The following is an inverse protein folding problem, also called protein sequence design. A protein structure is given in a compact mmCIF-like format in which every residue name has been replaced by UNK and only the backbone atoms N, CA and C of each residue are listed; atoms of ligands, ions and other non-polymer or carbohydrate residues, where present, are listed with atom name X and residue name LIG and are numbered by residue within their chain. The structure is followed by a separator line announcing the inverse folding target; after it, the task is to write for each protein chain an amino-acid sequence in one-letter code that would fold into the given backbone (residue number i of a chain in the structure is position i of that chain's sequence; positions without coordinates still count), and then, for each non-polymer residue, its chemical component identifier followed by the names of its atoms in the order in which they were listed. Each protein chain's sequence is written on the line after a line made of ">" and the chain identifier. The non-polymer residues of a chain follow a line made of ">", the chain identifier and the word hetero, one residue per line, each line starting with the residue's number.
data_IF_756057061171
#
_entry.id   IF_756057061171
#
_cell.length_a   1.000
_cell.length_b   1.000
_cell.length_c   1.000
_cell.angle_alpha   90.00
_cell.angle_beta   90.00
_cell.angle_gamma   90.00
#
_symmetry.space_group_name_H-M   'P 1'
#
loop_
_entity.id
_entity.type
_entity.pdbx_description
1 polymer ?
#
# COMPACT_ATOMS: atom_id res chain seq x y z
N UNK A 1 15.46 -48.18 16.83
CA UNK A 1 16.08 -47.16 15.87
C UNK A 1 14.46 -46.75 15.02
N UNK A 2 14.32 -45.10 15.12
CA UNK A 2 12.77 -44.94 14.87
C UNK A 2 13.53 -43.78 14.14
N UNK A 3 13.84 -43.50 13.09
CA UNK A 3 13.89 -42.38 12.16
C UNK A 3 12.88 -42.21 11.33
N UNK A 4 11.90 -41.90 11.40
CA UNK A 4 11.39 -41.67 10.12
C UNK A 4 11.11 -40.19 9.85
N UNK A 5 11.35 -39.76 8.33
CA UNK A 5 11.31 -38.93 7.52
C UNK A 5 10.12 -37.86 8.30
N UNK A 6 9.88 -36.68 8.25
CA UNK A 6 8.95 -35.90 7.61
C UNK A 6 9.76 -34.68 7.14
N UNK A 7 9.71 -34.28 5.40
CA UNK A 7 10.19 -32.84 5.07
C UNK A 7 9.24 -31.60 4.92
N UNK A 8 10.10 -30.71 4.82
CA UNK A 8 8.94 -29.51 4.79
C UNK A 8 8.08 -29.34 5.07
N UNK A 9 7.48 -27.92 6.09
CA UNK A 9 6.02 -27.66 6.04
C UNK A 9 6.50 -26.39 5.87
N UNK A 10 6.14 -26.02 4.50
CA UNK A 10 5.29 -24.75 4.15
C UNK A 10 5.71 -23.58 4.68
N UNK A 11 5.91 -22.58 3.79
CA UNK A 11 5.29 -20.84 3.87
C UNK A 11 3.98 -20.77 4.66
N UNK A 12 4.40 -20.18 5.36
CA UNK A 12 3.45 -19.80 6.22
C UNK A 12 3.43 -18.19 5.58
N UNK A 13 2.54 -17.82 4.59
CA UNK A 13 2.14 -16.59 4.26
C UNK A 13 1.83 -16.05 5.93
N UNK A 14 2.53 -15.50 6.72
CA UNK A 14 2.35 -14.47 7.68
C UNK A 14 1.29 -13.56 7.01
N UNK A 15 0.34 -13.50 6.94
CA UNK A 15 -1.10 -12.50 6.63
C UNK A 15 -0.12 -11.15 7.47
N UNK A 16 0.55 -10.27 6.91
CA UNK A 16 0.93 -8.99 7.60
C UNK A 16 0.05 -8.81 7.94
N UNK A 17 -0.62 -8.37 9.05
CA UNK A 17 -1.67 -8.00 9.81
C UNK A 17 -1.47 -6.68 10.56
N UNK A 18 0.31 -6.32 10.08
CA UNK A 18 0.71 -5.00 9.71
C UNK A 18 -0.28 -4.17 8.74
N UNK A 19 -0.25 -2.88 8.82
CA UNK A 19 -0.22 -1.59 7.85
C UNK A 19 0.36 -1.87 6.70
N UNK A 20 -0.66 -1.97 5.70
CA UNK A 20 0.04 -1.74 4.03
C UNK A 20 0.28 -0.34 3.89
N UNK A 21 1.91 -0.40 3.44
CA UNK A 21 2.47 0.67 2.78
C UNK A 21 2.32 1.02 1.67
N UNK A 22 1.49 1.29 1.11
CA UNK A 22 0.94 0.96 -0.95
C UNK A 22 1.75 2.19 -1.53
N UNK A 23 2.33 3.29 -0.63
CA UNK A 23 3.14 4.30 -1.42
C UNK A 23 4.19 4.38 -0.92
N UNK A 24 5.39 4.76 -1.83
CA UNK A 24 6.92 5.12 -1.54
C UNK A 24 7.08 6.22 -0.76
N UNK A 25 8.42 6.41 -0.23
CA UNK A 25 8.88 8.23 -0.13
C UNK A 25 9.26 8.31 -1.81
N UNK A 26 8.88 10.32 -1.72
CA UNK A 26 9.23 10.78 -2.70
C UNK A 26 8.23 10.71 -3.75
N UNK A 27 7.26 9.87 -3.19
CA UNK A 27 5.87 9.09 -4.80
C UNK A 27 4.94 10.43 -4.47
N UNK A 28 4.73 10.57 -5.95
CA UNK A 28 3.52 11.82 -6.14
C UNK A 28 2.12 11.12 -6.06
N UNK A 29 1.41 11.49 -4.83
CA UNK A 29 -0.19 10.94 -4.32
C UNK A 29 -1.12 12.12 -4.57
N UNK A 30 -2.16 11.95 -4.98
CA UNK A 30 -3.60 12.69 -4.73
C UNK A 30 -4.17 12.21 -3.62
N UNK A 31 -4.13 13.73 -2.70
CA UNK A 31 -5.48 13.26 -1.95
C UNK A 31 -7.08 13.18 -2.49
N UNK A 32 -7.65 11.88 -1.48
CA UNK A 32 -8.82 11.95 -2.26
C UNK A 32 -9.86 12.43 -0.78
N UNK A 33 -9.13 12.16 0.08
CA UNK A 33 -10.17 12.83 0.87
C UNK A 33 -10.53 12.21 2.00
N UNK A 34 -11.23 12.01 2.79
CA UNK A 34 -12.30 11.14 4.09
C UNK A 34 -12.65 12.36 5.62
N UNK A 35 -13.65 11.48 6.36
CA UNK A 35 -14.43 12.71 6.81
C UNK A 35 -13.29 13.34 7.63
N UNK A 36 -11.88 12.77 7.72
CA UNK A 36 -10.95 13.44 8.52
C UNK A 36 -10.05 14.11 7.86
N UNK A 37 -10.31 14.23 6.43
CA UNK A 37 -9.11 15.12 6.03
C UNK A 37 -9.80 16.66 5.64
N UNK A 38 -9.01 17.77 6.03
CA UNK A 38 -9.81 18.90 6.02
C UNK A 38 -9.83 19.46 4.07
N UNK A 39 -11.09 19.69 4.29
CA UNK A 39 -11.19 19.57 2.56
C UNK A 39 -10.21 20.66 1.80
N UNK A 40 -9.41 21.80 2.49
CA UNK A 40 -8.47 22.43 1.66
C UNK A 40 -7.35 21.35 0.79
N UNK A 41 -6.96 20.36 1.22
CA UNK A 41 -6.19 19.23 0.69
C UNK A 41 -6.77 18.33 0.13
N UNK A 42 -8.16 18.23 -0.53
CA UNK A 42 -8.84 17.20 -1.00
C UNK A 42 -8.38 17.93 -2.52
N UNK A 43 -8.31 16.38 -3.47
CA UNK A 43 -8.02 17.42 -4.86
C UNK A 43 -6.95 17.78 -5.56
N UNK A 44 -5.69 18.42 -4.11
CA UNK A 44 -3.98 18.82 -4.21
C UNK A 44 -3.09 17.26 -4.83
N UNK A 45 -2.01 17.74 -5.22
CA UNK A 45 -1.56 16.80 -5.61
C UNK A 45 -0.13 17.12 -4.37
N UNK A 46 0.42 15.83 -3.69
CA UNK A 46 1.25 16.03 -2.81
C UNK A 46 2.22 14.92 -2.95
N UNK A 47 3.67 15.12 -2.36
CA UNK A 47 4.37 14.50 -2.61
C UNK A 47 5.08 14.00 -0.99
N UNK A 48 4.89 12.10 -0.78
CA UNK A 48 5.20 11.83 0.42
C UNK A 48 6.64 11.66 0.66
N UNK A 49 6.94 12.82 2.39
CA UNK A 49 7.76 12.99 2.68
C UNK A 49 8.53 12.03 3.64
N UNK A 50 7.12 11.55 4.29
CA UNK A 50 7.95 10.19 5.22
C UNK A 50 6.80 9.34 5.61
N UNK A 51 7.32 8.17 5.52
CA UNK A 51 6.24 7.15 6.40
C UNK A 51 5.95 7.23 8.10
N UNK A 52 5.16 7.24 8.63
CA UNK A 52 4.87 7.05 9.71
C UNK A 52 3.74 5.99 10.17
N UNK A 53 4.37 5.64 11.14
CA UNK A 53 2.98 4.11 12.09
C UNK A 53 2.19 4.01 11.90
N UNK A 54 1.46 3.14 11.58
CA UNK A 54 -0.22 3.28 11.21
C UNK A 54 -0.51 3.39 9.96
N UNK A 55 -0.10 3.22 8.88
CA UNK A 55 -0.49 3.66 7.51
C UNK A 55 -0.64 5.22 7.15
N UNK A 56 0.11 5.69 8.14
CA UNK A 56 -0.20 7.54 8.10
C UNK A 56 1.52 7.78 7.33
N UNK A 57 0.89 8.62 6.74
CA UNK A 57 2.32 9.62 5.11
C UNK A 57 2.30 10.96 6.22
N UNK A 58 3.59 11.67 5.81
CA UNK A 58 3.94 13.31 5.69
C UNK A 58 3.46 13.61 4.32
N UNK A 59 3.01 14.44 4.00
CA UNK A 59 2.48 14.89 2.67
C UNK A 59 3.54 15.84 2.57
N UNK A 60 3.76 16.25 1.69
CA UNK A 60 4.25 18.12 0.91
C UNK A 60 3.25 18.16 -0.02
N UNK A 61 2.50 19.54 0.30
CA UNK A 61 1.11 19.50 -1.01
C UNK A 61 2.13 20.15 -2.04
N UNK A 62 2.27 19.95 -3.85
CA UNK A 62 2.83 20.71 -4.73
C UNK A 62 1.78 21.91 -4.94
N UNK A 63 2.61 22.76 -4.79
CA UNK A 63 2.12 24.26 -5.07
C UNK A 63 2.35 24.69 -3.77
N UNK A 64 2.01 25.03 -2.87
CA UNK A 64 1.65 25.15 -1.64
C UNK A 64 3.22 25.02 -0.15
N UNK A 65 3.82 24.42 -0.73
CA UNK A 65 4.60 23.55 0.09
C UNK A 65 4.24 23.69 1.63
N UNK A 66 2.85 23.30 1.49
CA UNK A 66 2.72 23.02 3.15
C UNK A 66 2.54 21.18 3.72
N UNK A 67 2.96 21.18 4.47
CA UNK A 67 2.93 19.70 5.13
C UNK A 67 1.61 19.41 5.88
N UNK A 68 1.12 18.20 5.41
CA UNK A 68 0.20 17.67 6.12
C UNK A 68 0.67 16.29 6.51
N UNK A 69 -0.18 15.65 7.50
CA UNK A 69 -0.26 14.32 7.67
C UNK A 69 -1.65 13.37 7.66
N UNK A 70 -1.78 12.62 6.69
CA UNK A 70 -2.83 12.13 6.06
C UNK A 70 -2.55 10.25 6.07
N UNK A 71 -3.59 9.36 6.77
CA UNK A 71 -3.88 8.01 6.24
C UNK A 71 -3.78 7.99 4.33
N UNK A 72 -3.23 6.51 4.16
CA UNK A 72 -3.33 6.32 2.84
C UNK A 72 -4.64 5.90 2.33
N UNK A 73 -5.60 5.45 3.46
CA UNK A 73 -6.72 5.68 2.64
C UNK A 73 -7.50 6.74 1.96
N UNK A 74 -7.04 7.57 2.72
CA UNK A 74 -7.25 9.03 2.06
C UNK A 74 -6.78 9.92 0.59
N UNK A 75 -5.62 8.60 0.42
CA UNK A 75 -4.88 9.23 -0.78
C UNK A 75 -5.24 8.00 -1.83
N UNK A 76 -4.64 8.44 -3.28
CA UNK A 76 -4.56 7.72 -4.42
C UNK A 76 -3.74 7.75 -5.36
N UNK A 77 -2.56 6.95 -5.95
CA UNK A 77 -1.67 7.11 -6.67
C UNK A 77 -2.13 8.01 -7.54
N UNK A 78 -0.90 9.10 -8.24
CA UNK A 78 -1.11 10.10 -8.80
C UNK A 78 -0.93 8.85 -10.27
N UNK A 79 -1.48 8.80 -11.39
CA UNK A 79 -0.96 8.26 -12.44
C UNK A 79 -0.21 9.44 -13.30
N UNK A 80 1.24 8.53 -12.88
CA UNK A 80 2.12 8.69 -14.13
C UNK A 80 1.92 7.84 -14.89
N UNK A 81 1.67 7.76 -15.84
CA UNK A 81 1.60 6.86 -17.05
C UNK A 81 2.42 5.92 -17.31
N UNK A 82 2.46 4.84 -16.54
CA UNK A 82 3.13 3.97 -16.78
C UNK A 82 2.02 2.59 -16.28
N UNK A 83 1.98 1.92 -17.22
CA UNK A 83 0.83 0.57 -16.88
C UNK A 83 2.46 -0.18 -16.44
N UNK A 84 1.92 -0.99 -15.12
CA UNK A 84 2.41 -2.27 -15.16
C UNK A 84 1.41 -2.93 -13.77
N UNK A 85 0.31 -3.24 -14.24
CA UNK A 85 -0.46 -4.36 -13.67
C UNK A 85 0.38 -5.46 -13.41
N UNK A 86 1.53 -5.06 -12.26
CA UNK A 86 1.83 -6.66 -12.02
C UNK A 86 2.08 -6.95 -10.95
N UNK A 87 0.46 -7.37 -9.57
CA UNK A 87 0.77 -8.46 -8.47
C UNK A 87 -0.84 -9.05 -8.54
N UNK A 88 -0.69 -10.38 -9.52
CA UNK A 88 -0.88 -11.51 -9.36
C UNK A 88 -2.41 -11.24 -8.30
N UNK A 89 -3.58 -11.51 -8.86
CA UNK A 89 -4.64 -12.14 -8.01
C UNK A 89 -4.04 -13.61 -7.49
N UNK A 90 -3.28 -14.40 -6.81
CA UNK A 90 -2.92 -15.57 -6.88
C UNK A 90 -4.72 -16.40 -6.64
N UNK A 91 -5.17 -16.85 -7.46
CA UNK A 91 -6.22 -18.31 -6.90
C UNK A 91 -5.41 -19.07 -7.44
N UNK A 92 -5.36 -20.19 -6.83
CA UNK A 92 -5.10 -21.58 -6.77
C UNK A 92 -5.80 -22.02 -7.51
N UNK A 93 -6.27 -22.11 -8.82
CA UNK A 93 -7.13 -23.13 -9.98
C UNK A 93 -6.36 -24.37 -9.71
N UNK A 94 -7.26 -25.13 -9.39
CA UNK A 94 -7.33 -26.51 -9.21
C UNK A 94 -8.01 -27.29 -9.62
N UNK A 95 -8.29 -26.92 -10.98
CA UNK A 95 -9.02 -28.06 -11.98
C UNK A 95 -8.74 -29.38 -11.99
N UNK A 96 -9.39 -30.55 -12.27
CA UNK A 96 -9.13 -31.84 -12.93
C UNK A 96 -8.33 -32.63 -11.92
N UNK A 97 -9.44 -33.96 -12.07
CA UNK A 97 -10.23 -34.71 -12.45
C UNK A 97 -9.94 -35.96 -12.50
N UNK A 98 -10.37 -37.07 -12.16
CA UNK A 98 -11.18 -38.26 -12.79
C UNK A 98 -11.61 -39.04 -11.79
#
# INVERSE_FOLDING_TARGET
>A
ENGGDIATEVDNPMQHRGVQYPFSINEKVLIKGNRRTPEKFVGREAVITTQCLNGWYLLKIMGTGESVRLQYRSLRKSLSSEATEDRCPQQPIVQNGS
#
